data_IF_082277122071
#
_entry.id   IF_082277122071
#
_cell.length_a   1.000
_cell.length_b   1.000
_cell.length_c   1.000
_cell.angle_alpha   90.00
_cell.angle_beta   90.00
_cell.angle_gamma   90.00
#
_symmetry.space_group_name_H-M   'P 1'
#
loop_
_entity.id
_entity.type
_entity.pdbx_description
1 polymer ?
#
# COMPACT_ATOMS: atom_id res chain seq x y z
N UNK A 1 24.89 10.64 -48.77
CA UNK A 1 23.17 9.45 -48.94
C UNK A 1 23.41 8.85 -47.80
N UNK A 2 24.08 7.65 -47.36
CA UNK A 2 24.52 6.91 -46.36
C UNK A 2 24.58 6.76 -44.99
N UNK A 3 25.27 8.03 -45.01
CA UNK A 3 25.63 8.65 -43.40
C UNK A 3 24.11 9.33 -42.94
N UNK A 4 23.37 10.40 -43.84
CA UNK A 4 22.24 11.09 -43.12
C UNK A 4 21.09 10.30 -43.36
N UNK A 5 21.15 9.04 -43.71
CA UNK A 5 19.59 8.05 -43.27
C UNK A 5 20.40 7.41 -42.17
N UNK A 6 21.26 7.00 -41.76
CA UNK A 6 21.57 6.35 -40.49
C UNK A 6 21.47 7.39 -39.24
N UNK A 7 21.89 8.58 -39.34
CA UNK A 7 21.42 9.71 -38.29
C UNK A 7 20.18 10.06 -38.00
N UNK A 8 19.29 9.41 -39.23
CA UNK A 8 17.54 9.92 -39.25
C UNK A 8 17.28 8.96 -38.78
N UNK A 9 17.64 7.30 -38.51
CA UNK A 9 17.29 6.40 -37.73
C UNK A 9 17.39 6.22 -36.64
N UNK A 10 18.74 6.35 -35.79
CA UNK A 10 19.08 6.87 -34.55
C UNK A 10 18.14 7.88 -33.56
N UNK A 11 17.50 9.10 -34.32
CA UNK A 11 16.67 9.77 -33.88
C UNK A 11 15.46 9.23 -33.25
N UNK A 12 14.89 8.63 -34.73
CA UNK A 12 13.25 7.92 -34.88
C UNK A 12 13.38 7.08 -33.34
N UNK A 13 14.44 6.34 -33.54
CA UNK A 13 13.94 4.99 -32.32
C UNK A 13 14.50 5.80 -31.14
N UNK A 14 15.09 6.90 -30.53
CA UNK A 14 14.92 7.60 -29.61
C UNK A 14 13.21 7.86 -28.93
N UNK A 15 12.72 8.50 -30.03
CA UNK A 15 11.24 8.74 -29.73
C UNK A 15 9.84 7.28 -29.22
N UNK A 16 10.74 6.86 -29.67
CA UNK A 16 10.04 5.52 -29.56
C UNK A 16 10.06 5.16 -28.26
N UNK A 17 11.23 4.91 -27.66
CA UNK A 17 11.52 4.52 -26.32
C UNK A 17 11.12 5.88 -24.78
N UNK A 18 11.13 6.97 -25.45
CA UNK A 18 10.29 8.07 -24.43
C UNK A 18 9.05 8.38 -24.12
N UNK A 19 8.12 6.95 -25.06
CA UNK A 19 6.73 6.98 -24.27
C UNK A 19 6.46 6.49 -23.15
N UNK A 20 6.50 7.65 -22.31
CA UNK A 20 5.80 7.64 -20.62
C UNK A 20 4.52 6.77 -20.99
N UNK A 21 5.12 5.62 -20.55
CA UNK A 21 3.58 4.21 -20.57
C UNK A 21 3.32 4.88 -19.30
N UNK A 22 1.99 5.97 -19.08
CA UNK A 22 0.96 6.18 -18.08
C UNK A 22 1.03 5.31 -17.44
N UNK A 23 0.81 5.32 -16.15
CA UNK A 23 1.03 4.24 -14.52
C UNK A 23 -0.26 3.58 -15.10
N UNK A 24 -0.23 2.62 -14.83
CA UNK A 24 -1.38 1.75 -15.45
C UNK A 24 -3.06 1.76 -14.46
N UNK A 25 -3.97 2.87 -14.88
CA UNK A 25 -4.87 3.08 -14.63
C UNK A 25 -5.15 2.68 -13.22
N UNK A 26 -5.59 3.14 -11.92
CA UNK A 26 -5.40 2.65 -10.63
C UNK A 26 -6.96 1.94 -11.12
N UNK A 27 -6.89 0.20 -10.97
CA UNK A 27 -8.20 -0.47 -10.94
C UNK A 27 -8.76 0.26 -9.44
N UNK A 28 -10.43 -0.23 -10.14
CA UNK A 28 -11.51 -0.22 -8.55
C UNK A 28 -12.38 -1.48 -8.74
N UNK A 29 -12.50 -1.92 -7.17
CA UNK A 29 -13.11 -3.42 -7.50
C UNK A 29 -15.05 -2.99 -7.84
N UNK A 30 -15.51 -3.96 -8.68
CA UNK A 30 -16.91 -3.98 -8.93
C UNK A 30 -17.58 -3.87 -7.27
N UNK A 31 -19.07 -3.29 -7.44
CA UNK A 31 -20.24 -2.84 -5.76
C UNK A 31 -19.56 -4.52 -5.25
N UNK A 32 -19.76 -5.39 -5.81
CA UNK A 32 -19.70 -7.07 -5.60
C UNK A 32 -18.24 -7.27 -4.74
N UNK A 33 -17.37 -6.99 -5.20
CA UNK A 33 -16.27 -6.74 -4.88
C UNK A 33 -16.21 -6.19 -3.81
N UNK A 34 -16.97 -4.94 -3.93
CA UNK A 34 -16.32 -3.60 -2.53
C UNK A 34 -17.28 -4.47 -1.71
N UNK A 35 -18.07 -4.77 -1.63
CA UNK A 35 -18.75 -5.59 -0.21
C UNK A 35 -18.02 -7.32 0.00
N UNK A 36 -17.40 -7.77 -0.62
CA UNK A 36 -16.35 -8.31 -0.55
C UNK A 36 -14.91 -8.38 0.58
N UNK A 37 -14.14 -6.99 0.15
CA UNK A 37 -13.27 -6.49 0.58
C UNK A 37 -13.38 -5.64 1.87
N UNK A 38 -14.48 -5.02 1.63
CA UNK A 38 -15.12 -4.13 2.70
C UNK A 38 -16.04 -5.37 4.09
N UNK A 39 -16.37 -6.47 4.15
CA UNK A 39 -16.25 -8.05 5.12
C UNK A 39 -14.71 -8.17 5.41
N UNK A 40 -14.09 -8.27 4.86
CA UNK A 40 -12.96 -8.97 4.49
C UNK A 40 -11.64 -7.72 5.70
N UNK A 41 -12.06 -6.93 5.40
CA UNK A 41 -11.19 -5.62 6.15
C UNK A 41 -12.09 -5.62 7.77
N UNK A 42 -13.43 -5.74 7.74
CA UNK A 42 -13.87 -6.03 9.27
C UNK A 42 -13.46 -7.47 9.98
N UNK A 43 -13.71 -8.68 9.27
CA UNK A 43 -13.69 -9.83 9.94
C UNK A 43 -12.03 -9.91 10.37
N UNK A 44 -11.49 -9.28 9.85
CA UNK A 44 -9.60 -9.80 9.85
C UNK A 44 -9.16 -8.63 10.37
N UNK A 45 -10.12 -7.37 11.51
CA UNK A 45 -9.33 -6.74 12.06
C UNK A 45 -8.36 -5.87 11.25
N UNK A 46 -8.48 -5.93 9.78
CA UNK A 46 -7.38 -5.35 9.05
C UNK A 46 -6.95 -3.80 9.60
N UNK A 47 -7.89 -2.98 9.67
CA UNK A 47 -7.35 -1.75 10.10
C UNK A 47 -6.37 -1.49 11.52
N UNK A 48 -6.91 -2.13 12.52
CA UNK A 48 -6.01 -2.26 13.84
C UNK A 48 -4.58 -2.98 13.23
N UNK A 49 -4.71 -4.21 12.44
CA UNK A 49 -3.11 -4.99 12.10
C UNK A 49 -2.50 -3.65 11.36
N UNK A 50 -3.08 -3.41 10.33
CA UNK A 50 -2.42 -2.56 9.27
C UNK A 50 -1.58 -1.23 10.63
N UNK A 51 -2.57 -0.52 11.49
CA UNK A 51 -1.15 0.37 12.44
C UNK A 51 -0.84 -0.63 13.42
N UNK A 52 -0.98 -1.41 13.48
CA UNK A 52 0.44 -2.17 14.80
C UNK A 52 1.45 -2.39 13.74
N UNK A 53 1.08 -2.41 12.35
CA UNK A 53 2.32 -2.74 11.15
C UNK A 53 3.16 -1.90 10.84
N UNK A 54 2.45 -0.55 10.83
CA UNK A 54 2.45 0.95 10.89
C UNK A 54 3.75 1.32 11.97
N UNK A 55 3.18 1.42 13.10
CA UNK A 55 4.11 1.22 14.15
C UNK A 55 5.38 0.61 14.17
N UNK A 56 5.32 -0.58 14.23
CA UNK A 56 6.29 -1.40 13.69
C UNK A 56 7.29 -0.97 12.82
N UNK A 57 7.11 -0.51 11.73
CA UNK A 57 7.56 0.10 10.36
C UNK A 57 8.63 1.66 11.12
N UNK A 58 7.32 2.30 11.04
CA UNK A 58 8.21 3.58 11.88
C UNK A 58 9.34 3.03 13.24
N UNK A 59 8.76 2.55 13.75
CA UNK A 59 9.72 2.04 14.82
C UNK A 59 11.40 1.90 14.35
N UNK A 60 11.17 0.56 13.11
CA UNK A 60 12.66 -0.08 12.43
C UNK A 60 12.91 1.56 11.80
N UNK A 61 12.23 2.54 11.15
CA UNK A 61 12.74 3.61 10.58
C UNK A 61 13.20 4.62 11.58
N UNK A 62 12.71 4.49 12.94
CA UNK A 62 13.25 5.48 13.78
C UNK A 62 14.81 6.02 14.09
N UNK A 63 15.20 4.29 14.16
CA UNK A 63 16.33 4.29 14.23
C UNK A 63 17.42 3.81 13.12
N UNK A 64 17.16 4.05 11.61
CA UNK A 64 17.83 3.87 10.70
C UNK A 64 19.24 4.42 10.98
N UNK A 65 20.37 3.79 10.29
CA UNK A 65 21.68 3.86 10.33
C UNK A 65 22.49 3.77 11.87
N UNK A 66 21.54 3.28 13.03
CA UNK A 66 21.82 3.60 14.67
C UNK A 66 22.06 4.75 14.72
N UNK A 67 21.15 6.05 14.06
CA UNK A 67 20.80 7.04 14.78
C UNK A 67 19.41 7.43 15.27
N UNK A 68 18.94 7.70 16.37
CA UNK A 68 17.30 8.21 16.32
C UNK A 68 17.05 9.14 15.59
N UNK A 69 16.15 8.95 14.76
CA UNK A 69 15.91 10.08 13.77
C UNK A 69 14.33 10.64 14.11
N UNK A 70 13.94 10.91 15.04
CA UNK A 70 12.29 10.76 15.74
C UNK A 70 11.94 10.86 17.64
N UNK A 71 11.27 11.54 17.76
CA UNK A 71 10.74 10.42 18.90
C UNK A 71 9.31 9.63 18.76
N UNK A 72 9.32 8.96 20.01
CA UNK A 72 7.67 8.23 19.54
C UNK A 72 6.68 9.01 19.76
N UNK A 73 6.54 10.08 20.15
CA UNK A 73 5.23 11.09 20.13
C UNK A 73 5.04 11.24 18.75
N UNK A 74 5.69 11.24 18.06
CA UNK A 74 5.77 11.42 16.71
C UNK A 74 4.84 10.66 15.55
N UNK A 75 5.38 9.35 15.94
CA UNK A 75 4.88 8.12 15.37
C UNK A 75 3.27 7.96 16.52
N UNK A 76 3.23 8.80 17.44
CA UNK A 76 1.61 8.94 17.68
C UNK A 76 1.02 9.68 17.10
N UNK A 77 1.45 10.73 16.88
CA UNK A 77 1.07 11.47 16.44
C UNK A 77 0.60 11.34 14.41
N UNK A 78 1.35 10.38 14.17
CA UNK A 78 1.34 10.17 12.63
C UNK A 78 0.36 9.21 12.45
N UNK A 79 0.31 8.51 13.64
CA UNK A 79 -0.41 7.27 13.60
C UNK A 79 -2.49 7.16 13.84
N UNK A 80 -2.14 8.65 14.68
CA UNK A 80 -3.13 8.89 15.44
C UNK A 80 -3.66 9.87 14.32
N UNK A 81 -3.42 10.53 13.53
CA UNK A 81 -4.02 11.21 12.12
C UNK A 81 -4.08 10.38 11.08
N UNK A 82 -3.85 9.36 11.20
CA UNK A 82 -4.07 8.23 10.12
C UNK A 82 -5.29 7.93 9.76
N UNK A 83 -5.38 8.20 7.99
CA UNK A 83 -6.68 8.53 7.04
C UNK A 83 -7.16 6.95 6.77
N UNK A 84 -7.18 6.12 7.22
CA UNK A 84 -7.51 4.82 7.16
C UNK A 84 -8.61 4.80 5.63
N UNK A 85 -9.90 5.72 5.94
CA UNK A 85 -10.40 5.27 5.11
C UNK A 85 -9.95 5.85 3.51
N UNK A 86 -9.45 7.11 3.42
CA UNK A 86 -8.83 7.58 1.70
C UNK A 86 -7.60 6.03 2.07
N UNK A 87 -6.92 5.28 2.84
CA UNK A 87 -6.13 4.72 2.11
C UNK A 87 -6.30 3.38 1.51
N UNK A 88 -7.81 3.17 1.77
CA UNK A 88 -8.57 1.93 1.84
C UNK A 88 -8.73 2.16 0.43
N UNK A 89 -9.54 3.42 0.20
CA UNK A 89 -10.23 3.80 -1.44
C UNK A 89 -8.75 3.59 -2.07
N UNK A 90 -7.60 4.21 -1.81
CA UNK A 90 -6.62 4.23 -2.74
C UNK A 90 -5.58 3.60 -2.49
N UNK A 91 -5.71 2.24 -2.56
CA UNK A 91 -4.37 1.41 -2.15
C UNK A 91 -5.49 0.03 -1.64
N UNK A 92 -5.65 -0.55 -0.67
CA UNK A 92 -6.66 -1.50 -0.12
C UNK A 92 -7.26 -2.40 -1.74
N UNK A 93 -8.44 -1.18 -1.79
CA UNK A 93 -9.48 -1.12 -3.02
C UNK A 93 -8.74 -1.75 -4.35
N UNK A 94 -7.87 -1.07 -4.63
CA UNK A 94 -6.95 -1.44 -5.81
C UNK A 94 -6.37 -2.38 -5.72
N UNK A 95 -5.79 -3.32 -4.80
CA UNK A 95 -4.82 -4.23 -4.56
C UNK A 95 -5.71 -5.35 -4.84
N UNK A 96 -7.09 -5.53 -3.82
CA UNK A 96 -7.80 -6.51 -3.82
C UNK A 96 -8.84 -6.66 -5.39
N UNK A 97 -9.13 -5.53 -5.28
CA UNK A 97 -10.17 -5.62 -7.01
C UNK A 97 -9.47 -6.71 -8.24
N UNK A 98 -8.16 -6.82 -8.08
CA UNK A 98 -7.22 -8.29 -8.56
C UNK A 98 -7.78 -9.48 -8.07
N UNK A 99 -7.98 -9.89 -7.14
CA UNK A 99 -8.49 -10.33 -6.70
C UNK A 99 -10.49 -11.34 -6.87
N UNK A 100 -10.35 -12.58 -7.14
CA UNK A 100 -11.39 -13.00 -7.75
C UNK A 100 -12.88 -13.08 -6.76
N UNK A 101 -13.90 -13.11 -6.80
CA UNK A 101 -14.58 -12.60 -5.74
C UNK A 101 -14.45 -14.61 -5.07
N UNK A 102 -14.70 -15.25 -6.03
CA UNK A 102 -14.24 -17.05 -5.19
C UNK A 102 -13.44 -17.08 -4.29
N UNK A 103 -12.19 -16.13 -4.64
CA UNK A 103 -10.97 -16.29 -3.80
C UNK A 103 -11.56 -14.90 -2.44
N UNK A 104 -11.72 -14.23 -2.90
CA UNK A 104 -12.00 -13.65 -1.83
C UNK A 104 -13.12 -13.71 -0.27
N UNK A 105 -14.26 -14.45 -0.96
CA UNK A 105 -15.07 -15.32 0.15
C UNK A 105 -14.34 -16.42 0.75
N UNK A 106 -13.23 -17.19 0.19
CA UNK A 106 -12.95 -18.28 0.63
C UNK A 106 -11.56 -17.32 1.59
N UNK A 107 -11.05 -16.27 1.45
CA UNK A 107 -10.23 -15.49 2.45
C UNK A 107 -10.90 -14.99 3.73
N UNK A 108 -12.66 -15.01 3.28
CA UNK A 108 -13.32 -14.37 4.69
C UNK A 108 -13.82 -15.24 5.11
N UNK A 109 -14.21 -16.66 5.02
CA UNK A 109 -14.29 -17.86 5.40
C UNK A 109 -13.18 -18.04 6.44
N UNK A 110 -11.95 -18.25 5.73
CA UNK A 110 -10.62 -18.29 6.02
C UNK A 110 -10.46 -17.49 7.66
N UNK A 111 -10.16 -16.46 7.00
CA UNK A 111 -10.56 -15.58 8.66
C UNK A 111 -11.78 -16.00 9.66
N UNK A 112 -12.89 -16.22 9.34
CA UNK A 112 -13.87 -15.74 9.94
C UNK A 112 -13.83 -17.72 10.96
N UNK A 113 -13.76 -18.52 10.53
CA UNK A 113 -13.06 -20.37 10.94
C UNK A 113 -11.77 -19.68 12.28
N UNK A 114 -10.94 -18.78 12.10
CA UNK A 114 -10.08 -18.51 13.04
C UNK A 114 -10.60 -17.07 14.07
N UNK A 115 -11.52 -17.12 14.09
CA UNK A 115 -12.28 -15.88 14.90
C UNK A 115 -11.85 -14.72 14.08
N UNK A 116 -11.44 -14.30 13.31
CA UNK A 116 -10.32 -12.80 12.96
C UNK A 116 -8.71 -13.12 13.61
N UNK A 117 -8.85 -13.67 14.64
CA UNK A 117 -7.34 -13.82 15.12
C UNK A 117 -6.33 -14.89 14.58
N UNK A 118 -5.61 -14.64 13.65
CA UNK A 118 -5.03 -16.50 13.70
C UNK A 118 -4.02 -16.48 14.34
N UNK A 119 -3.32 -15.37 15.15
CA UNK A 119 -2.40 -15.01 15.86
C UNK A 119 -3.00 -14.42 17.07
N UNK A 120 -2.90 -14.86 17.83
CA UNK A 120 -3.64 -14.40 19.43
C UNK A 120 -2.36 -12.78 19.75
N UNK A 121 -1.14 -13.12 19.71
CA UNK A 121 -0.25 -12.10 19.84
C UNK A 121 -0.03 -11.03 18.71
N UNK A 122 -0.17 -11.44 17.52
CA UNK A 122 -0.08 -10.49 16.75
C UNK A 122 -1.42 -10.43 15.62
N UNK A 123 -2.07 -9.20 14.92
CA UNK A 123 -2.98 -9.57 13.88
C UNK A 123 -1.90 -9.84 12.67
N UNK A 124 -2.37 -10.75 11.88
CA UNK A 124 -1.67 -11.18 10.63
C UNK A 124 -2.53 -10.40 9.84
N UNK A 125 -2.37 -9.57 8.81
CA UNK A 125 -2.88 -9.36 7.74
C UNK A 125 -2.03 -9.73 6.46
N UNK A 126 -3.00 -9.90 5.58
CA UNK A 126 -2.81 -10.05 3.59
C UNK A 126 -2.38 -8.45 3.23
N UNK A 127 -0.96 -8.31 2.99
CA UNK A 127 -0.57 -7.35 3.00
C UNK A 127 0.07 -7.59 1.19
N UNK A 128 0.02 -7.03 -0.19
CA UNK A 128 0.48 -6.84 -1.14
C UNK A 128 1.53 -5.90 -1.29
N UNK A 129 2.41 -5.57 -2.10
CA UNK A 129 3.54 -5.25 -2.62
C UNK A 129 3.52 -3.37 -2.44
N UNK A 130 1.85 -3.36 -3.44
CA UNK A 130 1.35 -2.16 -3.50
C UNK A 130 0.62 -1.39 -2.34
N UNK A 131 -0.14 -2.34 -1.36
CA UNK A 131 0.00 -2.42 -0.07
C UNK A 131 1.03 -1.56 0.60
N UNK A 132 1.73 -2.19 0.65
CA UNK A 132 2.99 -1.91 1.45
C UNK A 132 3.86 -0.66 1.02
N UNK A 133 4.18 -0.61 0.20
CA UNK A 133 4.85 0.40 -0.69
C UNK A 133 3.34 1.63 -0.35
N UNK A 134 2.36 2.14 -0.77
CA UNK A 134 1.83 3.15 -0.77
C UNK A 134 1.62 3.34 0.90
N UNK A 135 1.57 2.65 1.73
CA UNK A 135 1.47 2.69 3.32
C UNK A 135 3.06 3.15 3.78
N UNK A 136 4.03 2.85 3.70
CA UNK A 136 5.32 3.09 3.66
C UNK A 136 5.52 4.95 3.43
N UNK A 137 4.89 5.01 2.18
CA UNK A 137 5.29 6.33 1.34
C UNK A 137 4.26 7.09 2.65
N UNK A 138 3.00 6.88 2.55
CA UNK A 138 2.39 7.51 3.58
C UNK A 138 3.01 8.05 4.66
N UNK A 139 3.26 7.01 5.36
CA UNK A 139 3.66 7.26 6.32
C UNK A 139 4.96 8.13 6.71
N UNK A 140 6.00 7.68 5.67
CA UNK A 140 7.36 8.53 5.74
C UNK A 140 7.21 9.86 5.31
N UNK A 141 6.05 10.50 4.65
CA UNK A 141 5.59 11.60 4.24
C UNK A 141 4.36 12.41 5.10
N UNK A 142 4.13 12.09 5.90
CA UNK A 142 3.66 12.26 7.21
C UNK A 142 4.70 12.86 8.78
N UNK A 143 5.69 11.82 8.83
CA UNK A 143 6.30 11.87 9.44
C UNK A 143 7.66 13.22 9.37
N UNK A 144 7.52 12.94 8.24
CA UNK A 144 8.35 14.53 7.61
C UNK A 144 7.41 15.68 7.80
N UNK A 145 6.35 15.88 7.87
CA UNK A 145 5.45 16.90 7.83
C UNK A 145 5.25 17.29 8.99
N UNK A 146 5.40 15.70 10.15
CA UNK A 146 5.19 16.15 11.63
C UNK A 146 6.86 17.25 12.40
N UNK A 147 7.63 16.74 11.82
CA UNK A 147 8.65 16.78 12.03
C UNK A 147 9.23 18.53 11.50
N UNK A 148 8.83 18.94 10.89
CA UNK A 148 8.96 20.13 10.04
C UNK A 148 7.71 21.25 11.00
N UNK A 149 7.01 20.52 11.31
CA UNK A 149 6.25 21.75 12.49
C UNK A 149 6.54 21.46 13.71
#
# INVERSE_FOLDING_TARGET
MKKTILVFCCIISGFIFSQEIAPPPVALPNSNQTKLIDELISISHYKEALINYSRTYLWGEQYKDGKRRYENKHIDEVLKNFEFEKFKKNSIYNSFSFVSEKKLKKLIEFYKDNEGQINTANDMILITASISHNLQYQLNSEIEKVLKN
#
